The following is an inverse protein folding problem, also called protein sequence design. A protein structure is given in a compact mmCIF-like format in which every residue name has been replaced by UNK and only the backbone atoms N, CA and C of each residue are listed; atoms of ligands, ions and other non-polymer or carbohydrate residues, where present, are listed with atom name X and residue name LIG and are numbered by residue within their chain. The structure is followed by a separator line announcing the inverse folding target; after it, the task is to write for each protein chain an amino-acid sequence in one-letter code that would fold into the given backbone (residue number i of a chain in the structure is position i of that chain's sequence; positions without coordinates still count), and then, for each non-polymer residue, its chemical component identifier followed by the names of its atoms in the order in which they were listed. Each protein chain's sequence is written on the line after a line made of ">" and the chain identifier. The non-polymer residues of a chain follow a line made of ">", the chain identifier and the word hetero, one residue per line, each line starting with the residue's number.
data_IF_130344384458
#
_entry.id   IF_130344384458
#
_cell.length_a   1.000
_cell.length_b   1.000
_cell.length_c   1.000
_cell.angle_alpha   90.00
_cell.angle_beta   90.00
_cell.angle_gamma   90.00
#
_symmetry.space_group_name_H-M   'P 1'
#
loop_
_entity.id
_entity.type
_entity.pdbx_description
1 polymer ?
#
# COMPACT_ATOMS: atom_id res chain seq x y z
N UNK A 1 -19.05 14.41 6.02
CA UNK A 1 -17.71 14.16 6.33
C UNK A 1 -17.30 13.76 5.51
N UNK A 2 -15.86 13.89 4.70
CA UNK A 2 -15.25 13.39 3.59
C UNK A 2 -14.69 11.55 4.00
N UNK A 3 -14.65 11.10 2.46
CA UNK A 3 -14.06 9.89 3.08
C UNK A 3 -13.02 9.83 3.69
N UNK A 4 -11.77 10.46 3.36
CA UNK A 4 -10.43 10.60 4.29
C UNK A 4 -10.92 10.82 5.66
N UNK A 5 -11.52 11.38 5.78
CA UNK A 5 -11.83 12.06 7.40
C UNK A 5 -12.32 10.59 8.42
N UNK A 6 -13.18 9.88 7.71
CA UNK A 6 -13.68 8.60 8.00
C UNK A 6 -12.36 7.52 8.07
N UNK A 7 -11.85 7.11 7.40
CA UNK A 7 -10.33 6.69 7.33
C UNK A 7 -9.31 6.75 8.08
N UNK A 8 -9.40 7.97 8.56
CA UNK A 8 -8.06 8.84 9.74
C UNK A 8 -8.88 8.81 11.05
N UNK A 9 -10.46 8.48 11.12
CA UNK A 9 -11.18 8.16 12.40
C UNK A 9 -10.95 7.04 12.47
N UNK A 10 -10.84 6.09 11.30
CA UNK A 10 -10.88 3.95 11.61
C UNK A 10 -9.21 4.28 12.01
N UNK A 11 -8.33 4.56 11.30
CA UNK A 11 -7.07 4.27 11.76
C UNK A 11 -6.27 4.74 13.27
N UNK A 12 -7.84 5.98 13.84
CA UNK A 12 -6.92 6.67 14.90
C UNK A 12 -7.57 5.61 15.88
N UNK A 13 -8.46 4.87 15.82
CA UNK A 13 -9.33 3.78 16.21
C UNK A 13 -8.48 2.67 16.58
N UNK A 14 -8.24 2.28 15.56
CA UNK A 14 -7.34 1.15 16.07
C UNK A 14 -5.76 1.11 16.53
N UNK A 15 -5.14 2.37 16.82
CA UNK A 15 -3.57 2.83 17.79
C UNK A 15 -3.98 2.81 18.27
N UNK A 16 -5.84 3.26 18.96
CA UNK A 16 -6.33 3.74 20.36
C UNK A 16 -5.09 4.76 21.80
N UNK A 17 -4.71 5.96 20.70
CA UNK A 17 -4.10 6.89 21.71
C UNK A 17 -2.64 6.03 21.82
N UNK A 18 -1.76 4.62 21.43
CA UNK A 18 -0.79 3.92 21.71
C UNK A 18 0.19 5.14 20.51
N UNK A 19 -0.13 5.98 19.42
CA UNK A 19 0.78 6.14 18.47
C UNK A 19 -0.17 8.04 18.20
N UNK A 20 0.46 8.44 17.93
CA UNK A 20 0.19 9.87 17.56
C UNK A 20 -0.61 10.17 16.11
N UNK A 21 -0.88 10.79 16.06
CA UNK A 21 -1.90 11.36 14.70
C UNK A 21 -0.99 11.38 13.73
N UNK A 22 0.06 11.75 13.76
CA UNK A 22 1.52 11.98 12.65
C UNK A 22 2.08 10.56 12.63
N UNK A 23 1.70 9.57 13.23
CA UNK A 23 2.27 8.26 12.91
C UNK A 23 1.00 7.27 11.67
N UNK A 24 -0.63 7.81 11.79
CA UNK A 24 -1.83 7.73 10.68
C UNK A 24 -1.08 8.28 9.24
N UNK A 25 -0.62 9.65 10.12
CA UNK A 25 0.08 10.34 8.75
C UNK A 25 1.00 9.48 7.51
N UNK A 26 1.81 9.20 8.44
CA UNK A 26 2.89 8.67 7.83
C UNK A 26 2.51 7.17 7.31
N UNK A 27 1.98 6.70 7.82
CA UNK A 27 1.33 5.39 7.16
C UNK A 27 0.64 5.86 5.84
N UNK A 28 -0.42 6.73 5.74
CA UNK A 28 -1.38 6.55 4.74
C UNK A 28 -0.56 7.66 3.86
N UNK A 29 0.66 8.12 3.90
CA UNK A 29 1.42 8.91 3.36
C UNK A 29 2.41 7.78 2.37
N UNK A 30 2.75 6.71 2.87
CA UNK A 30 3.43 5.66 2.86
C UNK A 30 5.27 5.83 3.19
N UNK A 31 5.56 6.34 4.24
CA UNK A 31 6.36 6.71 4.77
C UNK A 31 7.32 5.18 5.42
N UNK A 32 8.25 4.68 4.55
CA UNK A 32 8.75 3.62 5.00
C UNK A 32 10.05 3.27 5.71
N UNK A 33 9.51 3.90 6.87
CA UNK A 33 10.08 4.09 8.07
C UNK A 33 10.35 2.58 8.83
N UNK A 34 11.23 2.30 9.59
CA UNK A 34 11.40 0.72 9.96
C UNK A 34 9.91 0.80 11.27
N UNK A 35 9.49 2.05 11.81
CA UNK A 35 8.68 2.48 13.03
C UNK A 35 7.54 2.11 12.27
N UNK A 36 6.95 2.89 11.38
CA UNK A 36 6.11 3.03 10.10
C UNK A 36 5.34 1.68 9.75
N UNK A 37 6.61 0.68 9.55
CA UNK A 37 6.52 -0.67 8.79
C UNK A 37 5.77 -1.51 9.86
N UNK A 38 6.52 -1.31 10.92
CA UNK A 38 6.16 -2.28 12.82
C UNK A 38 4.58 -2.20 12.62
N UNK A 39 4.58 -0.28 12.82
CA UNK A 39 2.63 0.05 13.19
C UNK A 39 1.97 -0.55 12.21
N UNK A 40 2.04 -0.60 10.98
CA UNK A 40 1.59 -0.69 10.17
C UNK A 40 0.55 -2.26 10.51
N UNK A 41 1.57 -3.44 10.73
CA UNK A 41 1.18 -4.47 11.50
C UNK A 41 0.71 -5.01 12.54
N UNK A 42 1.23 -3.97 13.36
CA UNK A 42 0.71 -4.04 14.76
C UNK A 42 -0.58 -3.81 15.13
N UNK A 43 -0.97 -2.78 14.63
CA UNK A 43 -2.14 -1.88 14.55
C UNK A 43 -3.31 -2.24 13.68
N UNK A 44 -3.08 -3.63 12.74
CA UNK A 44 -3.76 -4.01 11.33
C UNK A 44 -3.96 -3.13 10.47
N UNK A 45 -2.89 -2.33 10.19
CA UNK A 45 -3.37 -0.69 9.45
C UNK A 45 -2.82 -1.10 7.87
N UNK A 46 -2.17 -2.31 7.46
CA UNK A 46 -1.82 -2.31 6.07
C UNK A 46 -2.33 -2.25 4.98
N UNK A 47 -3.83 -2.30 4.94
CA UNK A 47 -4.70 -1.90 4.04
C UNK A 47 -4.63 -0.56 4.05
N UNK A 48 -4.41 0.24 4.91
CA UNK A 48 -4.03 1.72 4.17
C UNK A 48 -2.66 2.37 3.92
N UNK A 49 -1.83 1.53 3.95
CA UNK A 49 -0.47 1.82 4.09
C UNK A 49 -0.53 2.68 2.66
N UNK A 50 0.02 3.87 2.47
CA UNK A 50 -0.14 4.31 0.98
C UNK A 50 -1.07 4.62 0.65
N UNK A 51 -2.32 4.69 0.80
CA UNK A 51 -3.22 5.08 0.40
C UNK A 51 -3.69 6.70 0.28
N UNK A 52 -3.25 7.19 0.50
CA UNK A 52 -3.55 8.95 0.51
C UNK A 52 -1.71 9.55 0.30
N UNK A 53 -0.85 9.12 -1.29
CA UNK A 53 0.25 10.04 -1.34
C UNK A 53 0.17 11.44 -1.27
N UNK A 54 -1.22 11.88 -1.61
CA UNK A 54 -1.19 13.35 -2.10
C UNK A 54 -0.90 13.94 -0.90
N UNK A 55 -1.47 13.45 -0.05
CA UNK A 55 -1.45 14.44 1.67
C UNK A 55 -0.50 15.01 1.97
N UNK A 56 -0.47 16.12 2.18
CA UNK A 56 0.19 17.27 3.14
C UNK A 56 -0.10 17.18 4.16
N UNK A 57 0.59 17.48 5.00
CA UNK A 57 0.96 17.24 6.55
C UNK A 57 -0.01 18.37 7.19
N UNK A 58 0.14 19.63 6.49
CA UNK A 58 -0.94 20.61 7.01
C UNK A 58 -2.40 20.57 6.61
N UNK A 59 -2.77 19.82 5.93
CA UNK A 59 -3.98 19.41 5.50
C UNK A 59 -4.19 18.31 6.30
N UNK A 60 -3.56 17.44 6.61
CA UNK A 60 -3.99 16.15 7.83
C UNK A 60 -4.43 17.43 9.14
N UNK A 61 -3.52 17.52 9.56
CA UNK A 61 -3.27 18.55 10.43
C UNK A 61 -4.33 19.16 10.75
N UNK A 62 -5.20 20.18 9.80
CA UNK A 62 -6.43 20.76 9.60
C UNK A 62 -7.60 20.25 10.01
N UNK A 63 -7.52 18.76 8.78
CA UNK A 63 -8.48 17.74 8.97
C UNK A 63 -8.93 17.03 10.76
N UNK A 64 -7.72 16.85 11.04
CA UNK A 64 -7.42 16.06 12.82
C UNK A 64 -8.29 17.58 13.75
N UNK A 65 -7.40 18.77 13.42
CA UNK A 65 -8.55 19.83 14.06
C UNK A 65 -9.84 20.08 13.64
N UNK A 66 -10.13 19.60 12.78
CA UNK A 66 -11.88 20.05 12.43
C UNK A 66 -12.15 18.81 13.32
N UNK A 67 -11.99 17.69 13.21
CA UNK A 67 -12.62 16.37 13.93
C UNK A 67 -12.64 16.41 15.59
N UNK A 68 -11.65 17.33 16.15
CA UNK A 68 -11.91 17.98 17.63
C UNK A 68 -12.40 18.77 17.86
N UNK A 69 -12.64 19.80 17.33
CA UNK A 69 -13.32 21.26 16.88
C UNK A 69 -15.00 20.60 17.29
N UNK A 70 -15.34 19.63 16.36
CA UNK A 70 -16.51 19.15 15.35
C UNK A 70 -16.70 17.84 16.82
N UNK A 71 -16.25 17.90 17.72
CA UNK A 71 -16.52 16.45 18.64
C UNK A 71 -16.21 14.99 18.38
N UNK A 72 -15.43 14.59 16.85
CA UNK A 72 -15.58 13.50 17.09
C UNK A 72 -14.08 12.58 17.52
N UNK A 73 -13.48 13.71 17.69
CA UNK A 73 -12.05 13.20 18.61
C UNK A 73 -11.99 13.96 19.87
N UNK A 74 -11.14 13.27 20.90
CA UNK A 74 -10.98 13.96 21.95
C UNK A 74 -9.62 13.19 22.65
N UNK A 75 -9.23 14.35 23.56
CA UNK A 75 -7.95 14.10 24.10
C UNK A 75 -6.63 15.47 23.59
N UNK A 76 -5.29 14.74 23.24
CA UNK A 76 -4.44 15.53 23.00
C UNK A 76 -4.34 15.16 21.93
N UNK A 77 -3.53 16.14 21.18
CA UNK A 77 -2.34 15.23 20.06
C UNK A 77 -1.70 14.45 19.90
N UNK A 78 -1.15 14.26 21.12
CA UNK A 78 -0.15 13.30 21.45
C UNK A 78 -0.84 12.15 21.42
N UNK A 79 -2.03 12.17 21.95
CA UNK A 79 -2.89 10.61 22.14
C UNK A 79 -4.69 10.80 22.33
N UNK A 80 -5.30 10.56 20.94
CA UNK A 80 -6.18 11.05 20.53
C UNK A 80 -7.23 9.64 20.97
N UNK A 81 -8.31 9.88 20.86
CA UNK A 81 -9.44 9.10 21.14
C UNK A 81 -10.46 9.46 20.55
N UNK A 82 -11.69 8.48 19.87
CA UNK A 82 -12.85 8.94 19.06
C UNK A 82 -13.97 8.97 20.19
N UNK A 83 -15.04 10.02 20.03
CA UNK A 83 -15.88 9.59 21.09
C UNK A 83 -17.13 9.11 20.36
N UNK A 84 -18.11 8.78 21.18
CA UNK A 84 -19.34 7.90 20.56
C UNK A 84 -19.83 8.57 19.43
N UNK A 85 -19.58 9.75 18.98
CA UNK A 85 -20.21 10.89 17.25
C UNK A 85 -19.50 10.30 16.59
N UNK A 86 -17.72 10.21 17.02
CA UNK A 86 -16.97 10.23 15.65
C UNK A 86 -16.81 8.95 15.40
N UNK A 87 -17.37 7.70 16.17
CA UNK A 87 -17.48 6.10 16.13
C UNK A 87 -18.19 6.04 15.14
N UNK A 88 -19.74 6.37 15.97
CA UNK A 88 -21.06 6.50 14.41
C UNK A 88 -20.73 7.39 13.57
N UNK A 89 -20.39 8.45 13.32
CA UNK A 89 -20.09 9.57 12.30
C UNK A 89 -18.93 8.32 10.94
N UNK A 90 -18.04 8.09 11.56
CA UNK A 90 -17.10 7.08 10.69
C UNK A 90 -17.88 5.92 10.23
N UNK A 91 -18.67 5.10 11.05
CA UNK A 91 -19.29 3.97 10.98
C UNK A 91 -20.14 4.41 9.46
N UNK A 92 -21.47 5.10 9.39
CA UNK A 92 -21.99 5.70 8.71
C UNK A 92 -21.08 5.99 7.35
N UNK A 93 -20.38 6.95 7.28
CA UNK A 93 -19.81 7.28 6.37
C UNK A 93 -19.03 6.06 5.42
N UNK A 94 -18.51 5.07 6.27
CA UNK A 94 -17.44 3.77 5.41
C UNK A 94 -18.85 2.93 5.26
N UNK A 95 -20.41 2.97 5.61
CA UNK A 95 -21.43 2.05 5.48
C UNK A 95 -21.41 2.88 3.90
N UNK A 96 -21.61 4.27 3.61
CA UNK A 96 -22.17 4.50 2.52
C UNK A 96 -21.37 4.43 1.18
N UNK A 97 -20.14 4.39 1.63
CA UNK A 97 -18.72 4.60 0.54
C UNK A 97 -18.07 3.27 0.61
N UNK A 98 -18.79 2.06 0.39
CA UNK A 98 -18.29 0.94 0.99
C UNK A 98 -16.95 0.71 1.42
N UNK A 99 -17.18 -0.92 2.23
CA UNK A 99 -15.71 -0.74 3.27
C UNK A 99 -14.56 -1.48 1.98
N UNK A 100 -14.68 -1.11 0.98
CA UNK A 100 -12.64 -1.32 0.53
C UNK A 100 -12.36 -2.80 0.91
N UNK A 101 -13.21 -3.59 0.67
CA UNK A 101 -12.16 -5.25 1.05
C UNK A 101 -11.65 -5.40 -0.01
N UNK A 102 -10.95 -4.83 -1.06
CA UNK A 102 -9.84 -5.32 -2.40
C UNK A 102 -9.01 -4.59 -2.01
N UNK A 103 -9.07 -3.43 -0.94
CA UNK A 103 -7.65 -2.35 -1.10
C UNK A 103 -6.72 -3.03 -0.59
N UNK A 104 -5.47 -3.43 -0.72
CA UNK A 104 -4.28 -3.81 -0.16
C UNK A 104 -3.19 -2.66 -0.42
N UNK A 105 -3.17 -1.80 0.52
CA UNK A 105 -2.19 -0.69 0.27
C UNK A 105 -0.82 -0.71 0.47
N UNK A 106 -0.29 -1.53 1.43
CA UNK A 106 0.90 -2.10 1.55
C UNK A 106 1.46 -2.88 0.37
N UNK A 107 0.67 -4.28 0.48
CA UNK A 107 1.45 -5.04 -1.05
C UNK A 107 1.10 -4.35 -2.52
N UNK A 108 0.22 -3.52 -2.46
CA UNK A 108 0.17 -2.80 -3.78
C UNK A 108 0.67 -1.51 -3.95
N UNK A 109 1.22 -0.71 -2.94
CA UNK A 109 1.85 0.07 -2.59
C UNK A 109 2.66 0.56 -4.10
N UNK A 110 3.59 0.30 -3.75
CA UNK A 110 4.95 -0.07 -5.63
C UNK A 110 4.07 -0.52 -6.89
N UNK A 111 3.10 -1.52 -6.48
CA UNK A 111 2.80 -2.37 -8.04
C UNK A 111 1.73 -1.65 -8.81
N UNK A 112 0.48 -1.17 -8.29
CA UNK A 112 -0.67 -0.47 -8.40
C UNK A 112 -0.31 1.18 -9.05
N UNK A 113 0.37 1.91 -8.96
CA UNK A 113 0.51 3.10 -9.70
C UNK A 113 1.30 2.84 -11.22
N UNK A 114 2.09 1.90 -11.08
CA UNK A 114 3.16 1.37 -12.30
C UNK A 114 2.28 0.81 -13.18
N UNK A 115 1.77 -0.43 -12.84
CA UNK A 115 0.41 -0.32 -13.46
C UNK A 115 -0.43 -0.69 -14.08
N UNK A 116 -1.18 1.44 -13.38
CA UNK A 116 -1.94 2.24 -14.13
C UNK A 116 -1.24 2.72 -15.28
N UNK A 117 -0.19 3.19 -14.83
CA UNK A 117 0.73 4.25 -15.92
C UNK A 117 0.71 3.67 -17.09
N UNK A 118 1.13 2.55 -16.72
CA UNK A 118 1.38 0.84 -18.32
C UNK A 118 0.34 0.73 -18.68
N UNK A 119 -1.10 0.73 -18.31
CA UNK A 119 -2.35 0.24 -19.00
C UNK A 119 -2.80 1.55 -19.55
N UNK A 120 -2.59 3.24 -19.05
CA UNK A 120 -3.20 4.11 -19.44
C UNK A 120 -2.47 4.25 -20.74
N UNK A 121 -1.32 3.99 -20.79
CA UNK A 121 0.12 4.72 -22.07
C UNK A 121 -0.43 3.67 -23.17
N UNK A 122 -0.98 2.25 -22.69
CA UNK A 122 -0.79 1.28 -23.53
C UNK A 122 -2.57 1.39 -24.18
N UNK A 123 -3.31 2.12 -23.47
CA UNK A 123 -4.59 2.00 -24.16
C UNK A 123 -4.82 3.64 -25.17
N UNK A 124 -3.68 4.51 -24.73
CA UNK A 124 -3.84 5.60 -25.92
C UNK A 124 -2.78 5.19 -26.95
N UNK A 125 -1.88 4.26 -26.87
CA UNK A 125 -1.12 3.98 -28.16
C UNK A 125 -1.75 3.28 -28.53
N UNK A 126 -2.49 1.83 -28.06
CA UNK A 126 -3.59 1.07 -29.41
C UNK A 126 -5.06 2.41 -29.80
N UNK A 127 -5.67 3.10 -29.17
CA UNK A 127 -6.04 4.05 -29.40
C UNK A 127 -5.95 4.70 -31.04
N UNK A 128 -4.58 5.31 -30.80
CA UNK A 128 -4.01 5.82 -32.10
C UNK A 128 -3.39 5.11 -32.84
N UNK A 129 -3.14 3.58 -32.73
CA UNK A 129 -2.72 2.66 -33.64
C UNK A 129 -3.63 2.59 -34.32
N UNK A 130 -5.07 1.85 -34.13
CA UNK A 130 -6.16 1.83 -34.32
C UNK A 130 -6.77 2.92 -35.72
N UNK A 131 -6.75 4.19 -35.07
CA UNK A 131 -6.54 5.33 -36.22
C UNK A 131 -5.45 6.03 -37.08
N UNK A 132 -4.79 4.73 -37.25
CA UNK A 132 -3.38 5.18 -37.78
C UNK A 132 -3.02 6.08 -37.84
N UNK A 133 -3.10 6.90 -36.50
CA UNK A 133 -2.14 8.24 -36.14
C UNK A 133 -1.12 7.73 -35.46
N UNK A 134 -0.23 8.36 -35.79
CA UNK A 134 1.47 7.83 -35.15
C UNK A 134 1.95 9.28 -34.29
N UNK A 135 1.35 10.27 -34.76
CA UNK A 135 1.75 11.79 -34.40
C UNK A 135 0.91 11.66 -32.47
N UNK A 136 1.33 11.68 -31.60
CA UNK A 136 0.79 11.88 -30.49
C UNK A 136 1.94 11.84 -29.37
N UNK A 137 1.67 12.88 -28.60
CA UNK A 137 1.94 12.99 -27.13
C UNK A 137 1.60 12.33 -25.85
N UNK A 138 3.18 11.30 -25.62
CA UNK A 138 2.44 10.34 -24.40
C UNK A 138 1.72 10.67 -23.17
N UNK A 139 0.48 10.12 -22.61
CA UNK A 139 0.29 10.75 -21.60
C UNK A 139 0.66 10.89 -20.32
N UNK A 140 2.09 9.77 -20.51
CA UNK A 140 2.92 10.13 -19.38
C UNK A 140 4.63 10.57 -19.84
N UNK A 141 5.08 11.18 -19.06
CA UNK A 141 6.46 12.51 -19.03
C UNK A 141 7.14 11.14 -18.22
N UNK A 142 6.93 10.23 -17.56
CA UNK A 142 7.63 8.91 -17.28
C UNK A 142 8.42 8.32 -18.53
N UNK A 143 10.17 8.21 -18.26
CA UNK A 143 10.57 7.73 -19.22
C UNK A 143 10.80 6.22 -19.47
N UNK A 144 10.66 5.75 -17.78
CA UNK A 144 10.78 4.22 -18.00
C UNK A 144 9.61 3.84 -18.33
N UNK A 145 8.33 3.86 -17.97
CA UNK A 145 7.23 3.23 -18.54
C UNK A 145 7.13 3.98 -20.43
N UNK A 146 7.60 4.87 -20.61
CA UNK A 146 7.70 4.82 -22.10
C UNK A 146 8.82 3.86 -22.80
N UNK A 147 9.93 3.68 -22.29
CA UNK A 147 11.17 2.55 -22.91
C UNK A 147 10.38 1.60 -22.46
N UNK A 148 9.57 1.47 -21.23
CA UNK A 148 8.80 -0.29 -21.21
C UNK A 148 7.92 -0.98 -22.41
N UNK A 149 6.98 0.54 -22.80
CA UNK A 149 5.69 0.54 -23.56
C UNK A 149 6.49 -0.12 -25.21
N UNK A 150 7.63 0.69 -25.34
CA UNK A 150 8.49 0.26 -26.68
C UNK A 150 9.23 -1.06 -26.30
N UNK A 151 9.34 -1.57 -25.47
CA UNK A 151 10.04 -2.76 -25.35
C UNK A 151 8.75 -4.06 -25.64
N UNK A 152 7.83 -3.47 -24.75
CA UNK A 152 6.12 -4.09 -24.81
C UNK A 152 5.82 -4.69 -25.96
N UNK A 153 5.93 -3.62 -27.06
CA UNK A 153 5.13 -3.05 -28.39
C UNK A 153 6.29 -4.26 -29.72
N UNK A 154 7.72 -4.00 -28.94
CA UNK A 154 8.51 -4.78 -29.71
C UNK A 154 8.62 -6.48 -29.75
N UNK A 155 8.07 -6.98 -28.33
CA UNK A 155 8.21 -8.09 -27.66
C UNK A 155 7.02 -9.06 -28.35
N UNK A 156 5.66 -7.78 -28.47
CA UNK A 156 4.65 -8.88 -28.68
C UNK A 156 4.43 -9.29 -29.98
N UNK A 157 4.37 -10.77 -29.97
CA UNK A 157 4.22 -11.38 -31.07
C UNK A 157 3.00 -10.90 -31.49
N UNK A 158 1.75 -10.71 -30.76
CA UNK A 158 0.49 -9.97 -31.17
C UNK A 158 0.46 -8.98 -32.40
N UNK A 159 -0.14 -9.14 -33.21
CA UNK A 159 -0.13 -8.44 -34.52
C UNK A 159 -0.85 -7.32 -34.05
N UNK A 160 -0.70 -6.29 -34.65
CA UNK A 160 -1.02 -4.87 -34.45
C UNK A 160 -2.03 -4.40 -34.41
N UNK A 161 -2.85 -5.27 -35.45
CA UNK A 161 -4.40 -4.87 -36.15
C UNK A 161 -5.37 -6.04 -34.97
N UNK A 162 -4.81 -7.04 -34.00
CA UNK A 162 -5.27 -7.34 -32.91
C UNK A 162 -5.31 -6.91 -31.50
N UNK A 163 -4.59 -6.26 -31.73
CA UNK A 163 -3.74 -5.78 -30.35
C UNK A 163 -4.97 -5.25 -29.91
N UNK A 164 -5.70 -4.57 -30.78
CA UNK A 164 -7.08 -3.52 -30.07
C UNK A 164 -8.13 -4.41 -29.58
N UNK A 165 -8.58 -5.64 -30.73
CA UNK A 165 -9.52 -6.44 -29.93
C UNK A 165 -9.18 -7.09 -28.80
N UNK A 166 -8.13 -7.28 -29.01
CA UNK A 166 -7.81 -8.17 -27.34
C UNK A 166 -7.80 -7.52 -26.24
N UNK A 167 -7.13 -6.10 -25.95
CA UNK A 167 -7.06 -5.26 -25.29
C UNK A 167 -8.91 -5.04 -24.83
N UNK A 168 -9.43 -4.36 -25.52
CA UNK A 168 -10.55 -4.50 -25.42
C UNK A 168 -11.63 -5.70 -24.85
N UNK A 169 -11.09 -6.88 -25.17
CA UNK A 169 -12.08 -7.82 -24.65
C UNK A 169 -11.12 -7.72 -22.92
N UNK A 170 -10.10 -8.20 -22.96
CA UNK A 170 -9.07 -7.97 -21.81
C UNK A 170 -9.91 -6.95 -20.30
N UNK A 171 -9.12 -5.57 -21.13
CA UNK A 171 -10.02 -4.49 -20.39
C UNK A 171 -11.85 -4.99 -19.94
N UNK A 172 -12.96 -5.27 -20.88
CA UNK A 172 -13.98 -5.16 -20.29
C UNK A 172 -14.28 -6.67 -19.33
N UNK A 173 -13.48 -7.38 -19.64
CA UNK A 173 -13.44 -8.62 -18.30
C UNK A 173 -13.25 -8.25 -17.24
N UNK A 174 -12.25 -7.38 -16.87
CA UNK A 174 -11.66 -7.01 -15.39
C UNK A 174 -12.75 -5.47 -14.88
N UNK A 175 -12.97 -4.52 -16.26
CA UNK A 175 -13.73 -3.40 -15.48
C UNK A 175 -15.34 -4.20 -15.15
N UNK A 176 -15.75 -5.19 -15.73
CA UNK A 176 -16.88 -6.04 -15.30
C UNK A 176 -16.83 -6.62 -14.14
N UNK A 177 -16.10 -6.99 -13.56
CA UNK A 177 -15.80 -7.80 -12.25
C UNK A 177 -15.04 -6.67 -11.77
N UNK A 178 -14.78 -6.00 -11.44
CA UNK A 178 -14.18 -5.11 -10.06
C UNK A 178 -15.50 -4.20 -9.56
N UNK A 179 -14.95 -4.05 -8.28
CA UNK A 179 -16.18 -4.07 -7.33
C UNK A 179 -16.90 -2.25 -7.73
N UNK A 180 -16.38 -1.65 -8.07
CA UNK A 180 -16.91 0.29 -8.07
C UNK A 180 -17.37 0.21 -9.30
N UNK A 181 -17.65 1.78 -9.67
CA UNK A 181 -18.18 2.22 -10.91
C UNK A 181 -16.92 1.88 -11.98
N UNK A 182 -17.08 1.30 -13.13
CA UNK A 182 -16.08 1.30 -14.09
C UNK A 182 -15.37 2.83 -14.82
N UNK A 183 -16.00 3.61 -14.53
CA UNK A 183 -15.54 5.02 -14.88
C UNK A 183 -14.79 5.89 -13.92
N UNK A 184 -14.84 5.21 -12.49
CA UNK A 184 -13.70 5.47 -11.74
C UNK A 184 -12.00 5.28 -12.28
N UNK A 185 -12.00 4.10 -13.56
CA UNK A 185 -11.07 4.12 -13.91
C UNK A 185 -11.32 4.57 -15.65
N UNK A 186 -12.05 4.04 -16.01
CA UNK A 186 -12.33 4.68 -17.67
C UNK A 186 -11.88 5.89 -17.88
N UNK A 187 -12.48 6.75 -17.59
CA UNK A 187 -12.09 8.31 -17.32
C UNK A 187 -10.95 8.73 -17.16
N UNK A 188 -10.08 8.30 -16.88
CA UNK A 188 -8.34 8.42 -16.82
C UNK A 188 -7.80 7.63 -17.89
N UNK A 189 -8.25 7.00 -19.25
CA UNK A 189 -7.70 7.10 -19.96
C UNK A 189 -7.58 8.48 -21.54
N UNK A 190 -6.86 7.83 -21.94
CA UNK A 190 -6.85 8.29 -23.12
C UNK A 190 -6.77 8.36 -24.31
N UNK A 191 -7.22 8.49 -25.36
CA UNK A 191 -7.18 7.95 -27.05
C UNK A 191 -7.08 9.46 -27.71
N UNK A 192 -7.31 8.58 -29.01
CA UNK A 192 -7.32 9.95 -30.35
C UNK A 192 -8.53 10.68 -30.28
N UNK A 193 -8.62 12.06 -30.22
CA UNK A 193 -9.72 13.11 -29.89
C UNK A 193 -10.33 12.61 -28.64
N UNK A 194 -9.99 12.15 -27.20
CA UNK A 194 -10.18 11.79 -25.97
C UNK A 194 -9.22 12.06 -25.26
N UNK A 195 -9.56 13.51 -24.49
CA UNK A 195 -8.28 13.62 -23.20
C UNK A 195 -8.69 12.48 -21.81
N UNK A 196 -7.79 12.22 -21.50
CA UNK A 196 -7.88 11.75 -19.71
C UNK A 196 -8.48 12.93 -18.90
N UNK A 197 -9.19 12.25 -18.10
CA UNK A 197 -9.62 13.68 -17.05
C UNK A 197 -8.53 13.06 -15.72
N UNK A 198 -8.30 14.05 -14.89
CA UNK A 198 -7.48 13.93 -13.78
C UNK A 198 -8.48 13.16 -12.85
N UNK A 199 -7.45 13.42 -11.43
CA UNK A 199 -8.16 12.48 -10.35
C UNK A 199 -9.32 13.63 -9.81
N UNK A 200 -9.30 14.86 -9.75
CA UNK A 200 -10.46 15.83 -9.39
C UNK A 200 -11.01 16.21 -10.49
N UNK A 201 -10.95 16.15 -11.61
CA UNK A 201 -11.93 16.17 -13.13
C UNK A 201 -13.18 14.96 -12.77
N UNK A 202 -12.35 13.83 -12.63
CA UNK A 202 -13.06 12.91 -12.77
C UNK A 202 -14.04 12.36 -11.41
N UNK A 203 -13.80 12.83 -10.19
CA UNK A 203 -14.66 13.04 -9.21
C UNK A 203 -15.70 14.07 -9.54
N UNK A 204 -15.52 15.05 -9.97
CA UNK A 204 -16.60 16.42 -10.51
C UNK A 204 -17.35 15.67 -11.05
N UNK A 205 -17.03 14.95 -12.53
CA UNK A 205 -17.68 14.34 -13.46
C UNK A 205 -18.63 13.34 -12.66
N UNK A 206 -18.41 12.54 -11.91
CA UNK A 206 -19.19 11.99 -10.99
C UNK A 206 -19.97 11.85 -10.01
N UNK A 207 -19.71 13.41 -9.94
CA UNK A 207 -20.66 13.99 -8.96
C UNK A 207 -20.47 13.63 -7.23
N UNK A 208 -19.02 12.77 -7.10
CA UNK A 208 -18.58 12.63 -5.72
C UNK A 208 -17.46 13.47 -5.29
N UNK A 209 -17.19 13.26 -3.88
CA UNK A 209 -16.35 13.91 -3.10
C UNK A 209 -14.62 13.69 -3.41
N UNK A 210 -13.77 14.22 -3.81
CA UNK A 210 -12.50 13.94 -4.23
C UNK A 210 -11.90 12.97 -3.35
N UNK A 211 -11.52 12.66 -2.08
CA UNK A 211 -10.75 11.17 -1.31
C UNK A 211 -11.93 10.30 -1.74
N UNK A 212 -13.10 10.07 -1.73
CA UNK A 212 -13.99 9.15 -1.89
C UNK A 212 -13.75 8.80 -3.53
N UNK A 213 -13.53 10.00 -4.01
CA UNK A 213 -13.26 9.11 -5.50
C UNK A 213 -11.85 8.51 -5.58
N UNK A 214 -11.23 8.82 -4.98
CA UNK A 214 -9.57 8.28 -4.96
C UNK A 214 -9.51 6.97 -4.48
N UNK A 215 -10.35 6.61 -3.00
CA UNK A 215 -10.50 5.51 -2.80
C UNK A 215 -10.98 4.09 -3.50
N UNK A 216 -12.10 4.82 -4.21
CA UNK A 216 -12.82 3.95 -4.40
C UNK A 216 -12.05 3.63 -6.48
N UNK A 217 -10.72 4.62 -6.78
CA UNK A 217 -10.42 4.17 -7.79
C UNK A 217 -9.25 3.21 -7.43
N UNK A 218 -8.74 3.56 -6.23
CA UNK A 218 -7.91 2.77 -5.65
C UNK A 218 -8.26 1.19 -5.49
N UNK A 219 -9.61 1.44 -4.58
CA UNK A 219 -10.30 -0.37 -4.46
C UNK A 219 -10.51 -1.02 -5.75
N UNK A 220 -10.90 -0.68 -7.02
CA UNK A 220 -10.93 -0.83 -8.46
C UNK A 220 -9.77 -1.43 -8.89
N UNK A 221 -8.65 -0.92 -9.34
CA UNK A 221 -7.15 -0.91 -9.17
C UNK A 221 -6.52 -1.73 -8.89
N UNK A 222 -6.68 -2.20 -7.07
CA UNK A 222 -6.44 -3.15 -6.63
C UNK A 222 -7.31 -4.23 -6.63
N UNK A 223 -8.17 -4.32 -7.03
CA UNK A 223 -9.07 -5.28 -7.25
C UNK A 223 -8.73 -6.32 -8.77
N UNK A 224 -8.82 -5.31 -9.63
CA UNK A 224 -8.27 -5.78 -11.08
C UNK A 224 -7.12 -6.02 -10.54
N UNK A 225 -6.05 -5.80 -10.08
CA UNK A 225 -4.35 -6.73 -9.99
C UNK A 225 -4.67 -7.70 -9.14
N UNK A 226 -5.36 -8.04 -8.43
CA UNK A 226 -5.53 -9.16 -7.05
C UNK A 226 -6.43 -10.46 -8.31
N UNK A 227 -7.24 -9.68 -9.25
CA UNK A 227 -8.29 -10.53 -10.13
C UNK A 227 -7.01 -11.11 -11.70
N UNK A 228 -6.07 -10.47 -11.72
CA UNK A 228 -5.57 -10.90 -12.61
C UNK A 228 -4.31 -12.04 -12.30
N UNK A 229 -4.05 -12.06 -10.91
CA UNK A 229 -2.76 -12.35 -10.38
C UNK A 229 -3.48 -14.08 -9.55
N UNK A 230 -5.02 -14.05 -9.17
CA UNK A 230 -5.63 -15.13 -9.30
C UNK A 230 -6.28 -15.79 -10.26
N UNK A 231 -6.68 -15.07 -11.39
CA UNK A 231 -7.59 -15.78 -12.49
C UNK A 231 -6.74 -16.88 -13.50
N UNK A 232 -7.37 -17.69 -13.57
CA UNK A 232 -6.94 -18.84 -14.91
C UNK A 232 -7.24 -18.47 -16.30
N UNK A 233 -7.77 -17.38 -16.18
CA UNK A 233 -8.46 -16.66 -17.71
C UNK A 233 -7.15 -16.15 -18.56
N UNK A 234 -7.24 -16.34 -19.88
CA UNK A 234 -6.28 -16.00 -20.73
C UNK A 234 -6.63 -14.94 -20.64
N UNK A 235 -5.71 -13.63 -20.09
CA UNK A 235 -5.32 -12.25 -19.92
C UNK A 235 -3.98 -12.09 -20.15
N UNK A 236 -3.64 -12.33 -21.34
CA UNK A 236 -1.87 -12.18 -21.45
C UNK A 236 -1.20 -10.96 -21.92
N UNK A 237 -2.02 -9.93 -22.30
CA UNK A 237 -1.46 -8.68 -22.52
C UNK A 237 -1.83 -8.05 -20.58
N UNK A 238 -2.55 -7.65 -20.46
CA UNK A 238 -2.85 -7.36 -18.78
C UNK A 238 -1.77 -7.78 -17.73
N UNK A 239 -1.47 -9.28 -18.29
CA UNK A 239 -0.81 -10.01 -17.07
C UNK A 239 0.79 -10.16 -17.43
N UNK A 240 1.12 -9.52 -18.59
CA UNK A 240 2.25 -8.97 -19.56
C UNK A 240 2.55 -7.56 -18.48
N UNK A 241 1.34 -6.82 -18.59
CA UNK A 241 1.64 -5.57 -17.75
C UNK A 241 2.80 -5.50 -16.56
N UNK A 242 1.88 -6.83 -15.53
CA UNK A 242 2.34 -7.19 -14.34
C UNK A 242 3.93 -7.90 -13.99
N UNK A 243 4.48 -8.41 -14.89
CA UNK A 243 5.33 -9.47 -15.22
C UNK A 243 6.63 -9.11 -14.39
N UNK A 244 7.03 -7.71 -14.78
CA UNK A 244 8.38 -7.26 -13.81
C UNK A 244 8.33 -6.39 -12.55
N UNK A 245 6.68 -6.19 -12.56
CA UNK A 245 6.08 -5.22 -11.28
C UNK A 245 5.60 -5.49 -9.98
N UNK A 246 5.72 -6.99 -10.21
CA UNK A 246 4.99 -7.58 -9.03
C UNK A 246 5.98 -8.22 -7.89
N UNK A 247 5.57 -7.27 -6.46
CA UNK A 247 6.79 -8.30 -5.49
C UNK A 247 5.98 -9.06 -4.68
N UNK A 248 7.02 -10.41 -4.25
CA UNK A 248 6.14 -11.34 -3.45
C UNK A 248 6.25 -10.73 -2.17
N UNK A 249 7.67 -10.24 -2.09
CA UNK A 249 7.98 -9.10 -0.57
C UNK A 249 8.39 -8.17 -0.50
N UNK A 250 7.64 -7.68 0.00
CA UNK A 250 7.32 -6.01 -0.13
C UNK A 250 8.38 -5.47 0.99
N UNK A 251 9.52 -5.63 0.43
CA UNK A 251 10.45 -5.02 1.30
C UNK A 251 10.61 -3.58 0.74
N UNK A 252 11.62 -2.88 1.60
CA UNK A 252 12.82 -1.64 0.57
C UNK A 252 14.04 -2.47 0.02
N UNK A 253 14.08 -1.58 -0.98
CA UNK A 253 15.79 -2.03 -1.59
C UNK A 253 16.98 -1.91 -0.61
N UNK A 254 17.15 -1.89 0.62
CA UNK A 254 17.52 -1.74 1.26
C UNK A 254 17.45 -2.83 2.29
N UNK A 255 16.04 -3.83 2.45
CA UNK A 255 16.08 -4.36 3.37
C UNK A 255 16.24 -5.62 2.35
N UNK A 256 15.97 -5.85 1.18
CA UNK A 256 16.58 -6.52 0.13
C UNK A 256 17.92 -7.09 -0.32
N UNK A 257 18.43 -5.89 0.41
CA UNK A 257 20.03 -6.00 -0.20
C UNK A 257 20.69 -6.70 1.39
N UNK A 258 20.04 -6.75 2.58
CA UNK A 258 20.19 -7.36 3.63
C UNK A 258 19.98 -8.95 3.90
N UNK A 259 18.77 -9.22 2.80
CA UNK A 259 18.28 -9.91 2.70
C UNK A 259 19.71 -11.47 1.93
N UNK A 260 20.06 -10.68 1.05
CA UNK A 260 20.96 -11.48 -0.42
C UNK A 260 22.16 -11.50 1.16
N UNK A 261 23.02 -10.31 1.82
CA UNK A 261 24.19 -10.81 2.58
C UNK A 261 23.49 -12.43 3.69
N UNK A 262 22.20 -12.20 3.88
CA UNK A 262 21.66 -13.04 5.31
C UNK A 262 22.07 -14.71 4.60
N UNK A 263 21.35 -14.60 3.37
CA UNK A 263 21.06 -15.54 2.31
C UNK A 263 22.49 -16.03 2.54
N UNK A 264 23.74 -15.53 2.21
CA UNK A 264 24.79 -16.25 2.34
C UNK A 264 25.72 -16.01 3.48
N UNK A 265 25.14 -16.20 4.32
CA UNK A 265 25.36 -16.69 5.92
C UNK A 265 26.37 -15.65 6.76
N UNK A 266 26.44 -14.31 6.28
CA UNK A 266 27.03 -13.22 7.02
C UNK A 266 26.01 -12.87 8.11
N UNK A 267 26.97 -12.56 9.25
CA UNK A 267 26.09 -11.73 10.65
C UNK A 267 26.18 -10.43 10.60
N UNK A 268 25.31 -9.98 11.48
CA UNK A 268 24.36 -8.48 11.42
C UNK A 268 25.81 -7.54 11.41
N UNK A 269 27.09 -8.09 12.26
CA UNK A 269 28.04 -7.26 12.31
C UNK A 269 29.28 -7.23 11.11
N UNK A 270 29.01 -8.32 10.27
CA UNK A 270 29.42 -8.70 8.94
C UNK A 270 28.73 -7.42 8.01
N UNK A 271 27.71 -7.51 8.05
CA UNK A 271 26.57 -6.66 7.21
C UNK A 271 27.09 -5.18 7.68
N UNK A 272 27.04 -5.33 8.77
CA UNK A 272 27.55 -3.53 9.52
C UNK A 272 28.56 -3.15 8.84
N UNK A 273 29.84 -3.68 8.82
CA UNK A 273 30.80 -3.21 8.14
C UNK A 273 30.91 -3.39 6.45
N UNK A 274 30.43 -4.47 5.77
CA UNK A 274 30.41 -4.43 4.69
C UNK A 274 29.72 -3.67 4.07
N UNK A 275 28.22 -3.08 4.56
CA UNK A 275 27.44 -2.37 3.98
C UNK A 275 27.86 -0.37 4.22
N UNK A 276 28.81 -0.40 5.19
CA UNK A 276 28.51 0.45 6.05
C UNK A 276 27.50 1.69 6.71
N UNK A 277 27.07 0.21 7.50
CA UNK A 277 25.14 0.70 8.53
C UNK A 277 25.50 0.83 9.96
N UNK A 278 24.54 1.75 10.54
CA UNK A 278 24.52 1.76 11.61
C UNK A 278 23.65 0.21 12.00
N UNK A 279 24.24 -0.55 12.84
CA UNK A 279 23.58 -1.63 13.42
C UNK A 279 22.23 -1.86 13.47
N UNK A 280 21.81 -0.63 14.30
CA UNK A 280 20.29 -0.83 14.51
C UNK A 280 19.61 -0.41 13.10
N UNK A 281 20.23 0.15 12.01
CA UNK A 281 19.47 -0.31 11.04
C UNK A 281 19.51 -1.33 10.15
N UNK A 282 20.70 -2.08 9.93
CA UNK A 282 20.44 -3.64 9.87
C UNK A 282 19.53 -4.09 10.60
N UNK A 283 19.35 -4.13 12.20
CA UNK A 283 18.44 -4.75 12.39
C UNK A 283 16.54 -4.50 12.64
N UNK A 284 17.20 -3.01 12.01
CA UNK A 284 15.40 -2.49 11.36
C UNK A 284 15.56 -3.85 9.85
N UNK A 285 16.10 -3.60 9.19
CA UNK A 285 16.08 -4.64 7.78
C UNK A 285 15.51 -5.95 8.19
N UNK A 286 16.19 -6.99 9.29
CA UNK A 286 16.10 -8.34 10.16
C UNK A 286 14.61 -8.25 10.25
N UNK A 287 13.86 -6.97 11.14
CA UNK A 287 12.81 -6.90 11.48
C UNK A 287 11.34 -6.72 10.15
N UNK A 288 12.06 -5.99 9.29
CA UNK A 288 11.40 -5.87 8.15
C UNK A 288 10.91 -7.35 7.20
N UNK A 289 11.94 -7.98 7.37
CA UNK A 289 11.75 -9.49 6.98
C UNK A 289 11.14 -10.09 7.49
N UNK A 290 11.17 -10.03 9.33
CA UNK A 290 10.73 -10.86 9.94
C UNK A 290 8.74 -10.54 9.93
N UNK A 291 8.73 -8.89 9.43
CA UNK A 291 7.28 -8.76 8.86
C UNK A 291 6.67 -9.18 7.77
N UNK A 292 7.58 -9.45 6.43
CA UNK A 292 6.94 -9.50 5.08
C UNK A 292 7.06 -10.69 4.67
N UNK A 293 8.31 -11.89 5.21
CA UNK A 293 9.25 -13.19 4.40
C UNK A 293 8.26 -14.14 5.41
N UNK A 294 7.51 -14.99 4.67
CA UNK A 294 7.00 -16.19 5.94
C UNK A 294 7.60 -17.24 6.04
N UNK A 295 8.45 -17.26 5.33
CA UNK A 295 9.55 -18.03 5.59
C UNK A 295 10.81 -17.85 6.35
N UNK A 296 10.59 -16.70 6.75
CA UNK A 296 12.19 -15.95 7.39
C UNK A 296 12.14 -16.84 9.09
N UNK A 297 13.45 -17.03 9.15
CA UNK A 297 13.45 -17.96 10.56
C UNK A 297 13.98 -16.62 11.29
N UNK A 298 13.60 -16.48 12.50
CA UNK A 298 14.27 -15.49 13.52
C UNK A 298 15.10 -16.50 14.26
N UNK A 299 15.63 -17.67 14.57
CA UNK A 299 16.08 -18.68 15.39
C UNK A 299 17.54 -18.36 15.07
N UNK A 300 18.36 -17.50 14.39
CA UNK A 300 20.22 -16.80 14.29
C UNK A 300 19.59 -15.58 14.90
N UNK A 301 19.00 -15.29 16.01
CA UNK A 301 18.64 -13.55 16.63
C UNK A 301 18.40 -13.53 17.75
N UNK A 302 17.41 -15.02 18.36
CA UNK A 302 16.53 -14.92 19.72
C UNK A 302 16.52 -16.54 19.77
N UNK A 303 16.36 -16.81 21.10
CA UNK A 303 16.49 -18.28 21.22
C UNK A 303 14.59 -18.50 21.80
N UNK A 304 14.48 -19.59 21.72
CA UNK A 304 12.77 -20.55 22.00
C UNK A 304 12.53 -19.78 23.68
N UNK A 305 13.13 -19.68 24.35
CA UNK A 305 12.89 -19.74 25.49
C UNK A 305 12.60 -17.73 25.86
N UNK A 306 13.60 -17.28 25.16
CA UNK A 306 13.54 -15.91 25.13
C UNK A 306 12.29 -15.26 24.27
N UNK A 307 11.94 -16.13 23.05
CA UNK A 307 11.09 -15.33 22.16
C UNK A 307 9.38 -15.77 22.97
N UNK A 308 9.67 -17.24 23.76
CA UNK A 308 8.03 -17.41 24.68
C UNK A 308 8.03 -16.38 26.18
N UNK A 309 9.10 -16.01 26.42
CA UNK A 309 8.45 -14.54 27.67
C UNK A 309 8.41 -13.61 26.69
N UNK A 310 8.43 -13.12 25.40
CA UNK A 310 8.02 -12.00 24.90
C UNK A 310 6.63 -12.30 24.33
N UNK A 311 5.93 -13.60 24.13
CA UNK A 311 4.79 -14.17 23.70
C UNK A 311 3.88 -14.09 24.63
N UNK A 312 4.31 -14.14 25.99
CA UNK A 312 3.58 -14.06 27.15
C UNK A 312 3.06 -12.93 27.99
N UNK A 313 4.68 -12.21 27.78
CA UNK A 313 4.47 -10.24 27.75
C UNK A 313 3.28 -9.55 27.06
N UNK A 314 3.01 -10.35 26.00
CA UNK A 314 2.92 -9.20 24.38
C UNK A 314 1.01 -10.00 24.19
N UNK A 315 0.23 -10.93 25.80
CA UNK A 315 -0.14 -11.44 25.21
C UNK A 315 -2.14 -10.72 25.13
N UNK A 316 -1.81 -9.28 25.76
CA UNK A 316 -3.06 -8.46 26.15
C UNK A 316 -2.46 -7.54 24.96
N UNK A 317 -3.24 -7.74 24.28
CA UNK A 317 -3.72 -6.67 23.04
C UNK A 317 -2.93 -4.46 23.59
N UNK A 318 -3.48 -4.43 24.41
CA UNK A 318 -3.27 -3.64 25.33
C UNK A 318 -2.00 -3.23 26.07
N UNK A 319 -0.70 -4.40 25.43
CA UNK A 319 0.39 -4.32 26.42
C UNK A 319 1.57 -4.61 24.76
N UNK A 320 1.38 -4.20 23.26
CA UNK A 320 2.10 -4.32 22.74
C UNK A 320 2.96 -3.31 22.38
N UNK A 321 3.03 -2.30 23.15
CA UNK A 321 3.95 -1.08 22.99
C UNK A 321 5.15 -1.34 23.38
N UNK A 322 6.31 -1.17 23.20
CA UNK A 322 7.42 -1.68 22.78
C UNK A 322 8.01 -1.40 24.35
N UNK A 323 8.03 -0.21 24.58
CA UNK A 323 8.23 0.56 26.13
C UNK A 323 8.29 -0.43 27.49
N UNK A 324 6.96 -0.36 27.44
CA UNK A 324 6.12 -1.52 28.23
C UNK A 324 6.77 -2.83 28.54
N UNK A 325 6.86 -3.37 27.16
CA UNK A 325 6.89 -4.71 26.97
C UNK A 325 9.06 -4.64 27.70
N UNK A 326 9.63 -4.07 27.23
CA UNK A 326 10.95 -3.78 27.54
C UNK A 326 11.27 -3.80 29.08
N UNK A 327 10.44 -3.09 29.60
CA UNK A 327 10.33 -2.83 31.18
C UNK A 327 10.18 -4.09 32.15
N UNK A 328 9.22 -5.05 31.16
CA UNK A 328 9.18 -6.45 31.80
C UNK A 328 9.95 -7.36 31.23
N UNK A 329 10.96 -7.57 30.24
CA UNK A 329 11.29 -8.06 29.63
C UNK A 329 12.93 -7.49 29.87
N UNK A 330 13.86 -7.30 30.99
CA UNK A 330 14.99 -6.43 31.18
C UNK A 330 16.17 -7.43 30.36
N UNK A 331 16.47 -8.90 30.55
CA UNK A 331 17.13 -9.12 29.29
C UNK A 331 17.09 -9.72 27.82
N UNK A 332 15.65 -8.71 27.32
CA UNK A 332 15.85 -8.96 25.81
C UNK A 332 16.39 -7.75 25.39
N UNK A 333 16.88 -7.75 24.38
CA UNK A 333 17.52 -6.45 23.50
C UNK A 333 15.53 -5.76 22.67
N UNK A 334 15.62 -4.38 22.54
CA UNK A 334 14.64 -3.78 21.97
C UNK A 334 14.96 -4.49 20.43
N UNK A 335 15.71 -4.99 19.76
CA UNK A 335 15.60 -5.71 18.85
C UNK A 335 15.06 -7.28 18.87
N UNK A 336 15.23 -8.07 19.95
CA UNK A 336 14.69 -8.99 20.01
C UNK A 336 13.22 -9.32 20.34
N UNK A 337 12.68 -8.33 20.94
CA UNK A 337 11.63 -7.94 21.52
C UNK A 337 10.71 -7.28 19.96
N UNK A 338 11.20 -6.66 19.12
CA UNK A 338 10.37 -6.23 17.72
C UNK A 338 10.33 -7.63 16.73
N UNK A 339 11.81 -8.15 17.03
CA UNK A 339 11.48 -9.09 16.05
C UNK A 339 10.63 -10.46 16.06
N UNK A 340 10.46 -10.64 17.66
CA UNK A 340 8.67 -11.25 17.67
C UNK A 340 7.66 -11.18 17.83
N UNK A 341 7.36 -10.17 18.02
CA UNK A 341 6.39 -9.30 17.57
C UNK A 341 6.24 -9.13 16.39
N UNK A 342 7.26 -9.10 15.27
CA UNK A 342 6.76 -9.10 13.94
C UNK A 342 6.32 -10.71 13.55
N UNK A 343 7.08 -11.07 13.62
CA UNK A 343 6.76 -12.81 13.98
C UNK A 343 5.26 -13.33 13.72
N UNK A 344 5.03 -12.61 15.26
CA UNK A 344 3.46 -12.94 15.71
C UNK A 344 2.54 -12.35 14.74
N UNK A 345 2.90 -11.20 14.66
CA UNK A 345 1.72 -10.38 13.39
C UNK A 345 1.41 -10.96 12.57
N UNK A 346 2.69 -11.59 11.96
CA UNK A 346 2.11 -12.40 10.32
C UNK A 346 0.95 -13.78 10.64
N UNK A 347 1.33 -14.28 11.80
CA UNK A 347 0.10 -15.74 12.07
C UNK A 347 -0.84 -15.63 12.62
N UNK A 348 -1.57 -13.59 12.33
CA UNK A 348 -2.94 -13.23 12.68
C UNK A 348 -3.51 -12.91 11.18
N UNK A 349 -2.56 -12.45 10.53
CA UNK A 349 -3.41 -12.65 8.77
C UNK A 349 -3.49 -14.06 8.12
#
# INVERSE_FOLDING_TARGET
>A
MRCLDAVILLMLKEVEGERTASSVYHLLKGKKSAQTIQDAHLYELQKWFQTAPFLQMHSFEQAVQHLLDSGHLHGTLQRLFLTEKGLKAMENKLNETTVFPFLSGWTLSGTAPVFFNRIQLLVQVVSHIAYSDRSYYPVTRDEHVQEWMKGFLKKSSIDKTMLSAQLQKELIFVLERQPENPDCILLRFSGRGQTALTAEQAAEWLLIEPTEYWYRFLHSLHAIIQLLLTTEEEMPLLKHILSDITVTVPLTASARKTAEYLQNNLTIDQIVSVRHLKRSTVEDHIVELALNDPHFSIRPFITEEKEQAVLQAGASKSTRQLKPLKDQLPDHTYFEIRLVLAKESRRSE
#
